data_IF_541975439469
#
_entry.id   IF_541975439469
#
_cell.length_a   1.000
_cell.length_b   1.000
_cell.length_c   1.000
_cell.angle_alpha   90.00
_cell.angle_beta   90.00
_cell.angle_gamma   90.00
#
_symmetry.space_group_name_H-M   'P 1'
#
loop_
_entity.id
_entity.type
_entity.pdbx_description
1 polymer ?
#
# COMPACT_ATOMS: atom_id res chain seq x y z
N UNK A 1 -7.32 -17.81 -17.78
CA UNK A 1 -7.54 -18.92 -16.62
C UNK A 1 -8.58 -17.89 -15.71
N UNK A 2 -9.63 -18.96 -15.05
CA UNK A 2 -9.98 -18.76 -13.67
C UNK A 2 -9.43 -18.55 -12.41
N UNK A 3 -10.07 -17.50 -11.94
CA UNK A 3 -9.05 -17.03 -10.90
C UNK A 3 -10.11 -16.63 -9.73
N UNK A 4 -9.59 -16.87 -8.71
CA UNK A 4 -10.34 -17.34 -7.41
C UNK A 4 -9.43 -16.16 -6.60
N UNK A 5 -10.01 -14.91 -6.35
CA UNK A 5 -9.61 -13.89 -5.46
C UNK A 5 -10.15 -13.88 -4.47
N UNK A 6 -9.27 -13.90 -3.12
CA UNK A 6 -10.16 -13.35 -1.59
C UNK A 6 -9.93 -12.10 -1.11
N UNK A 7 -10.84 -11.75 -1.04
CA UNK A 7 -10.63 -10.51 0.22
C UNK A 7 -10.57 -10.52 0.90
N UNK A 8 -9.56 -10.49 2.27
CA UNK A 8 -9.85 -10.61 3.75
C UNK A 8 -10.51 -9.04 4.02
N UNK A 9 -10.90 -9.68 5.84
CA UNK A 9 -11.22 -8.63 6.66
C UNK A 9 -10.57 -7.30 6.53
N UNK A 10 -9.51 -7.72 6.74
CA UNK A 10 -8.81 -6.11 6.74
C UNK A 10 -8.77 -5.56 5.66
N UNK A 11 -8.94 -4.37 6.15
CA UNK A 11 -8.73 -2.99 4.42
C UNK A 11 -7.57 -2.83 4.37
N UNK A 12 -6.29 -2.78 4.85
CA UNK A 12 -4.96 -2.48 3.63
C UNK A 12 -5.31 -4.13 2.81
N UNK A 13 -5.28 -4.95 3.50
CA UNK A 13 -5.26 -6.15 2.76
C UNK A 13 -6.13 -6.30 1.31
N UNK A 14 -7.66 -5.62 1.78
CA UNK A 14 -8.23 -5.42 0.37
C UNK A 14 -7.65 -4.59 -0.42
N UNK A 15 -7.82 -4.00 -0.35
CA UNK A 15 -6.98 -2.63 -1.01
C UNK A 15 -5.60 -3.16 -2.01
N UNK A 16 -4.63 -3.92 -1.10
CA UNK A 16 -3.78 -4.72 -2.14
C UNK A 16 -4.08 -5.83 -2.76
N UNK A 17 -5.44 -6.44 -2.49
CA UNK A 17 -5.52 -7.48 -3.27
C UNK A 17 -6.71 -7.49 -4.31
N UNK A 18 -7.27 -6.13 -4.21
CA UNK A 18 -7.98 -5.37 -5.15
C UNK A 18 -7.00 -5.48 -6.26
N UNK A 19 -5.66 -4.45 -5.76
CA UNK A 19 -4.93 -4.04 -7.36
C UNK A 19 -4.11 -5.28 -7.85
N UNK A 20 -4.46 -6.51 -7.22
CA UNK A 20 -3.50 -7.95 -7.86
C UNK A 20 -4.51 -7.94 -8.82
N UNK A 21 -6.09 -8.66 -8.20
CA UNK A 21 -7.16 -8.95 -8.96
C UNK A 21 -6.84 -7.97 -9.82
N UNK A 22 -7.22 -6.94 -10.44
CA UNK A 22 -7.62 -5.98 -11.31
C UNK A 22 -6.28 -6.34 -12.27
N UNK A 23 -5.06 -6.38 -12.12
CA UNK A 23 -4.33 -6.44 -12.79
C UNK A 23 -4.37 -7.95 -13.81
N UNK A 24 -4.85 -8.84 -12.82
CA UNK A 24 -5.36 -9.98 -13.62
C UNK A 24 -6.83 -9.97 -14.44
N UNK A 25 -7.33 -9.48 -14.34
CA UNK A 25 -8.44 -8.39 -15.20
C UNK A 25 -7.91 -7.80 -16.50
N UNK A 26 -7.39 -6.96 -16.35
CA UNK A 26 -6.32 -6.03 -17.38
C UNK A 26 -5.59 -7.26 -18.43
N UNK A 27 -5.42 -8.32 -17.76
CA UNK A 27 -5.05 -9.69 -18.54
C UNK A 27 -5.75 -10.26 -19.42
N UNK A 28 -6.97 -10.07 -19.50
CA UNK A 28 -7.88 -10.94 -19.68
C UNK A 28 -8.34 -12.00 -18.92
N UNK A 29 -8.06 -12.20 -17.73
CA UNK A 29 -8.30 -13.20 -16.85
C UNK A 29 -9.95 -13.20 -16.15
N UNK A 30 -10.79 -14.05 -16.04
CA UNK A 30 -11.72 -14.23 -15.49
C UNK A 30 -11.52 -14.18 -13.82
N UNK A 31 -11.84 -13.32 -12.96
CA UNK A 31 -12.10 -13.64 -11.62
C UNK A 31 -13.09 -13.66 -11.08
N UNK A 32 -13.08 -14.43 -10.12
CA UNK A 32 -14.57 -14.55 -8.75
C UNK A 32 -13.92 -14.27 -7.65
N UNK A 33 -14.71 -13.31 -7.00
CA UNK A 33 -13.98 -12.61 -5.51
C UNK A 33 -14.64 -13.47 -4.58
N UNK A 34 -14.08 -14.33 -3.57
CA UNK A 34 -14.35 -14.42 -2.62
C UNK A 34 -14.49 -13.23 -1.48
N UNK A 35 -15.34 -13.06 -0.07
CA UNK A 35 -15.40 -12.17 0.30
C UNK A 35 -15.29 -12.57 1.52
N UNK A 36 -14.20 -12.65 2.46
CA UNK A 36 -14.42 -13.33 4.02
C UNK A 36 -15.29 -12.39 4.81
N UNK A 37 -16.00 -11.03 4.29
CA UNK A 37 -16.60 -10.48 5.36
C UNK A 37 -18.34 -10.63 4.77
N UNK A 38 -18.22 -11.85 4.18
CA UNK A 38 -19.81 -12.08 3.20
C UNK A 38 -19.94 -13.23 3.70
N UNK A 39 -19.69 -14.58 4.36
CA UNK A 39 -19.85 -15.35 4.42
C UNK A 39 -20.50 -16.81 4.03
N UNK A 40 -21.16 -16.88 2.75
CA UNK A 40 -22.05 -17.32 1.57
C UNK A 40 -21.11 -17.64 0.53
N UNK A 41 -20.15 -18.46 0.37
CA UNK A 41 -20.21 -19.05 -0.86
C UNK A 41 -20.02 -21.08 -0.71
N UNK A 42 -20.51 -21.24 -1.66
CA UNK A 42 -20.31 -22.74 -2.43
C UNK A 42 -19.16 -22.24 -3.18
N UNK A 43 -17.88 -23.23 -2.47
CA UNK A 43 -16.87 -23.29 -4.12
C UNK A 43 -16.78 -24.32 -4.73
N UNK A 44 -17.99 -24.19 -5.85
CA UNK A 44 -18.49 -25.04 -6.52
C UNK A 44 -17.84 -25.23 -7.90
N UNK A 45 -17.01 -23.91 -8.19
CA UNK A 45 -16.58 -24.24 -9.37
C UNK A 45 -15.12 -24.77 -9.78
N UNK A 46 -14.58 -24.88 -10.41
CA UNK A 46 -12.71 -25.22 -10.94
C UNK A 46 -12.19 -24.47 -10.97
N UNK A 47 -11.32 -23.54 -10.56
CA UNK A 47 -10.34 -22.60 -10.30
C UNK A 47 -9.08 -23.11 -11.40
N UNK A 48 -8.06 -22.26 -11.93
CA UNK A 48 -6.62 -22.29 -12.35
C UNK A 48 -6.01 -22.06 -11.27
N UNK A 49 -6.51 -20.58 -10.46
CA UNK A 49 -5.38 -20.43 -9.19
C UNK A 49 -6.46 -19.65 -8.06
N UNK A 50 -5.39 -19.83 -7.01
CA UNK A 50 -6.24 -18.87 -5.68
C UNK A 50 -5.24 -17.74 -5.62
N UNK A 51 -5.97 -16.47 -5.20
CA UNK A 51 -4.73 -15.39 -5.29
C UNK A 51 -5.73 -14.75 -3.95
N UNK A 52 -4.95 -14.38 -2.97
CA UNK A 52 -4.94 -13.37 -2.18
C UNK A 52 -3.99 -12.51 -0.96
N UNK A 53 -4.10 -11.88 0.01
CA UNK A 53 -3.35 -11.36 0.62
C UNK A 53 -3.35 -12.01 1.85
N UNK A 54 -1.86 -12.24 2.48
CA UNK A 54 -1.62 -12.83 4.29
C UNK A 54 -1.82 -14.54 3.89
N UNK A 55 -2.32 -15.13 5.16
CA UNK A 55 -2.49 -16.51 4.62
C UNK A 55 -3.99 -17.01 4.39
N UNK A 56 -4.84 -15.58 4.11
CA UNK A 56 -6.21 -16.10 3.73
C UNK A 56 -6.44 -17.22 2.84
N UNK A 57 -5.49 -16.83 1.47
CA UNK A 57 -5.78 -17.97 0.12
C UNK A 57 -5.17 -19.48 0.78
N UNK A 58 -4.06 -19.12 1.64
CA UNK A 58 -3.64 -20.64 1.82
C UNK A 58 -4.32 -21.59 2.51
N UNK A 59 -5.00 -20.79 3.85
CA UNK A 59 -6.39 -21.01 4.82
C UNK A 59 -7.07 -21.81 3.88
N UNK A 60 -7.97 -20.93 2.90
CA UNK A 60 -8.84 -21.39 1.83
C UNK A 60 -8.78 -22.67 1.31
N UNK A 61 -7.05 -22.71 0.88
CA UNK A 61 -6.87 -23.95 -0.07
C UNK A 61 -6.44 -25.02 0.71
N UNK A 62 -6.68 -24.57 2.21
CA UNK A 62 -6.18 -26.26 3.38
C UNK A 62 -8.08 -26.49 3.49
N UNK A 63 -8.35 -25.27 4.32
CA UNK A 63 -10.03 -25.56 4.86
C UNK A 63 -10.71 -26.29 4.34
N UNK A 64 -10.48 -26.45 2.47
CA UNK A 64 -11.20 -26.95 1.51
C UNK A 64 -10.79 -28.07 0.35
N UNK A 65 -9.54 -28.50 1.04
CA UNK A 65 -8.55 -29.63 0.25
C UNK A 65 -8.48 -29.15 -0.98
N UNK A 66 -8.38 -27.84 -1.79
CA UNK A 66 -8.09 -27.49 -3.12
C UNK A 66 -7.10 -27.53 -3.90
N UNK A 67 -6.58 -27.92 -5.02
CA UNK A 67 -5.79 -28.60 -5.38
C UNK A 67 -5.18 -28.06 -6.78
N UNK A 68 -5.46 -26.38 -6.81
CA UNK A 68 -4.64 -25.69 -7.91
C UNK A 68 -3.95 -25.31 -7.02
N UNK A 69 -2.94 -24.31 -7.73
CA UNK A 69 -1.78 -23.52 -7.28
C UNK A 69 -2.50 -22.24 -6.23
N UNK A 70 -1.74 -21.81 -5.44
CA UNK A 70 -1.98 -20.46 -4.42
C UNK A 70 -0.90 -19.73 -4.70
N UNK A 71 -0.98 -18.19 -4.54
CA UNK A 71 -0.63 -16.98 -4.67
C UNK A 71 -0.84 -16.17 -3.15
N UNK A 72 -0.28 -16.38 -1.91
CA UNK A 72 -0.20 -15.74 -1.21
C UNK A 72 0.69 -14.23 -1.34
N UNK A 73 0.18 -13.11 -1.38
CA UNK A 73 0.72 -11.80 -1.15
C UNK A 73 1.05 -10.96 -0.04
N UNK A 74 2.29 -11.04 1.18
CA UNK A 74 2.20 -10.58 2.15
C UNK A 74 3.12 -9.29 1.84
N UNK A 75 2.31 -8.17 3.05
CA UNK A 75 2.58 -6.81 2.97
C UNK A 75 2.74 -6.43 4.34
N UNK A 76 2.84 -7.56 5.78
CA UNK A 76 3.36 -7.68 6.92
C UNK A 76 4.57 -8.45 7.39
N UNK A 77 5.17 -8.60 8.38
CA UNK A 77 6.10 -9.56 8.58
C UNK A 77 5.01 -10.67 8.73
N UNK A 78 5.71 -11.66 8.09
CA UNK A 78 5.32 -13.49 8.54
C UNK A 78 5.74 -13.30 10.00
N UNK A 79 6.10 -13.33 10.18
CA UNK A 79 6.60 -13.88 11.80
C UNK A 79 6.15 -13.35 12.97
N UNK A 80 5.80 -11.72 12.70
CA UNK A 80 4.90 -10.82 13.16
C UNK A 80 3.08 -11.32 13.39
N UNK A 81 2.82 -12.49 12.26
CA UNK A 81 1.19 -12.97 12.29
C UNK A 81 1.22 -14.38 13.14
N UNK A 82 2.17 -14.33 14.12
CA UNK A 82 2.42 -15.46 15.31
C UNK A 82 1.28 -15.65 16.38
N UNK A 83 0.47 -14.93 16.24
CA UNK A 83 -1.06 -14.33 17.32
C UNK A 83 -1.93 -15.16 16.98
N UNK A 84 -2.02 -16.82 16.49
CA UNK A 84 -3.85 -17.59 16.51
C UNK A 84 -3.25 -19.22 16.41
N UNK A 85 -4.37 -19.61 16.86
CA UNK A 85 -4.26 -21.47 16.93
C UNK A 85 -4.33 -21.66 15.07
N UNK A 86 -3.23 -22.65 14.76
CA UNK A 86 -2.71 -23.11 13.39
C UNK A 86 -1.65 -21.81 12.49
N UNK A 87 -1.30 -21.05 13.29
CA UNK A 87 0.03 -19.97 12.16
C UNK A 87 0.71 -21.22 11.90
N UNK A 88 1.53 -22.23 12.59
CA UNK A 88 2.37 -22.80 12.72
C UNK A 88 2.22 -23.96 11.32
N UNK A 89 1.01 -24.57 11.59
CA UNK A 89 0.59 -24.96 10.24
C UNK A 89 0.44 -23.93 8.66
N UNK A 90 -0.07 -22.64 9.14
CA UNK A 90 0.50 -22.30 7.48
C UNK A 90 1.53 -21.65 7.18
N UNK A 91 2.71 -21.87 8.03
CA UNK A 91 3.74 -21.23 7.51
C UNK A 91 4.08 -22.43 7.15
N UNK A 92 4.07 -24.07 8.00
CA UNK A 92 4.65 -25.29 6.65
C UNK A 92 3.59 -25.29 5.60
N UNK A 93 2.55 -24.68 5.77
CA UNK A 93 1.75 -24.40 3.97
C UNK A 93 2.57 -23.74 2.80
N UNK A 94 2.97 -22.66 3.36
CA UNK A 94 3.76 -21.91 2.85
C UNK A 94 5.13 -22.81 1.98
N UNK A 95 5.73 -23.63 2.47
CA UNK A 95 6.63 -24.80 2.07
C UNK A 95 6.03 -26.16 0.93
N UNK A 96 4.96 -25.48 0.42
CA UNK A 96 4.47 -26.65 -0.91
C UNK A 96 4.92 -26.49 -2.33
N UNK A 97 5.19 -26.91 -2.44
CA UNK A 97 4.98 -26.89 -3.85
C UNK A 97 4.12 -25.94 -5.05
N UNK A 98 2.69 -26.08 -4.88
CA UNK A 98 1.70 -25.43 -5.17
C UNK A 98 1.66 -24.04 -4.23
N UNK A 99 2.47 -23.57 -3.21
CA UNK A 99 2.38 -22.59 -2.82
C UNK A 99 3.16 -21.22 -3.41
N UNK A 100 2.84 -20.44 -3.70
CA UNK A 100 3.67 -19.39 -4.26
C UNK A 100 3.74 -17.76 -3.07
N UNK A 101 4.56 -17.49 -2.30
CA UNK A 101 4.95 -16.41 -1.41
C UNK A 101 5.66 -15.16 -2.33
N UNK A 102 4.94 -13.69 -2.32
CA UNK A 102 5.24 -12.74 -2.87
C UNK A 102 5.25 -11.81 -1.70
N UNK A 103 6.68 -11.26 -1.25
CA UNK A 103 6.89 -10.68 -0.16
C UNK A 103 7.17 -9.29 -0.71
N UNK A 104 6.35 -8.04 -0.04
CA UNK A 104 7.05 -7.03 -0.49
C UNK A 104 8.35 -6.15 -0.11
N UNK A 105 8.59 -7.04 1.23
CA UNK A 105 9.95 -6.01 1.79
C UNK A 105 11.24 -7.18 0.98
N UNK A 106 12.06 -6.51 0.42
CA UNK A 106 13.31 -7.52 -0.17
C UNK A 106 14.44 -8.12 0.81
N UNK A 107 14.47 -6.85 2.07
CA UNK A 107 15.43 -7.30 3.10
C UNK A 107 14.63 -8.65 4.13
N UNK A 108 13.35 -8.77 4.15
CA UNK A 108 12.35 -9.79 4.87
C UNK A 108 12.22 -11.01 3.70
N UNK A 109 12.49 -10.98 2.76
CA UNK A 109 12.59 -12.07 2.30
C UNK A 109 13.71 -13.14 2.15
N UNK A 110 14.70 -12.55 2.24
CA UNK A 110 16.22 -13.06 2.77
C UNK A 110 16.07 -13.47 4.23
N UNK A 111 15.03 -13.50 4.76
CA UNK A 111 14.79 -13.85 6.00
C UNK A 111 14.07 -15.42 5.88
N UNK A 112 13.65 -15.36 5.25
CA UNK A 112 12.68 -16.69 5.04
C UNK A 112 13.00 -17.94 4.46
N UNK A 113 12.83 -19.11 4.35
CA UNK A 113 13.31 -20.15 3.62
C UNK A 113 12.39 -20.97 2.72
N UNK A 114 11.26 -20.42 2.17
CA UNK A 114 10.66 -21.17 0.92
C UNK A 114 11.00 -21.54 -0.10
N UNK A 115 10.57 -22.21 -0.82
CA UNK A 115 10.70 -22.89 -1.84
C UNK A 115 10.40 -21.92 -3.07
N UNK A 116 9.05 -21.67 -3.26
CA UNK A 116 8.58 -20.20 -4.09
C UNK A 116 8.63 -19.16 -3.38
N UNK A 117 9.19 -18.28 -2.61
CA UNK A 117 9.42 -17.37 -2.09
C UNK A 117 9.83 -16.20 -2.93
N UNK A 118 9.50 -14.87 -3.47
CA UNK A 118 9.97 -14.17 -4.37
C UNK A 118 9.83 -12.70 -3.70
N UNK A 119 10.37 -11.60 -4.17
CA UNK A 119 10.31 -10.45 -3.95
C UNK A 119 9.25 -9.55 -4.90
N UNK A 120 8.41 -9.05 -4.39
CA UNK A 120 7.72 -8.30 -5.09
C UNK A 120 7.14 -6.73 -4.57
N UNK A 121 7.73 -5.85 -5.03
CA UNK A 121 7.37 -4.97 -4.33
C UNK A 121 5.66 -4.44 -4.38
N UNK A 122 5.25 -3.39 -3.87
CA UNK A 122 3.84 -2.92 -3.97
C UNK A 122 3.72 -2.35 -5.29
N UNK A 123 2.23 -2.51 -5.59
CA UNK A 123 2.07 -2.07 -7.41
C UNK A 123 0.44 -1.56 -7.16
N UNK A 124 0.27 -0.72 -8.37
CA UNK A 124 -0.94 -0.39 -8.29
C UNK A 124 -2.06 -0.10 -9.32
N UNK A 125 -3.44 -0.12 -9.35
CA UNK A 125 -4.12 -0.13 -10.46
C UNK A 125 -3.99 1.54 -10.90
N UNK A 126 -2.81 2.11 -12.00
CA UNK A 126 -2.92 3.15 -12.54
C UNK A 126 -3.98 3.62 -13.54
N UNK A 127 -5.54 2.93 -13.71
CA UNK A 127 -6.56 2.90 -14.15
C UNK A 127 -7.26 3.57 -13.72
N UNK A 128 -7.01 3.35 -11.93
CA UNK A 128 -7.83 4.48 -11.03
C UNK A 128 -7.04 5.73 -10.16
N UNK A 129 -5.59 4.82 -10.16
CA UNK A 129 -4.55 6.21 -9.81
C UNK A 129 -3.69 6.63 -11.15
N UNK A 130 -4.56 7.76 -11.34
CA UNK A 130 -4.61 8.73 -12.78
C UNK A 130 -4.79 9.98 -12.58
N UNK A 131 -4.15 11.15 -13.05
CA UNK A 131 -4.43 12.25 -12.96
C UNK A 131 -5.32 12.41 -13.71
N UNK A 132 -6.37 13.66 -13.08
CA UNK A 132 -7.66 14.14 -13.50
C UNK A 132 -7.32 15.76 -13.84
N UNK A 133 -8.10 16.38 -14.28
CA UNK A 133 -7.75 17.75 -14.49
C UNK A 133 -9.21 18.58 -13.46
N UNK A 134 -8.10 18.21 -12.07
CA UNK A 134 -9.49 18.72 -10.97
C UNK A 134 -8.51 20.00 -10.47
N UNK A 135 -9.62 20.55 -9.39
CA UNK A 135 -8.38 21.69 -8.32
C UNK A 135 -7.86 21.00 -7.53
N UNK A 136 -7.13 22.29 -7.13
CA UNK A 136 -6.26 21.19 -6.03
C UNK A 136 -6.69 22.23 -4.60
N UNK A 137 -6.97 21.52 -3.89
CA UNK A 137 -7.48 22.11 -2.59
C UNK A 137 -7.21 21.91 -1.30
N UNK A 138 -5.50 21.26 -1.20
CA UNK A 138 -4.62 21.29 -0.40
C UNK A 138 -3.32 21.31 -0.92
N UNK A 139 -1.90 21.98 -0.01
CA UNK A 139 -1.03 21.84 -0.35
C UNK A 139 -0.15 20.56 -0.21
N UNK A 140 -0.67 20.24 0.97
CA UNK A 140 -0.16 18.89 2.00
C UNK A 140 -1.48 17.80 2.17
N UNK A 141 -0.91 16.72 2.02
CA UNK A 141 -1.94 15.42 2.65
C UNK A 141 -1.09 14.58 3.61
N UNK A 142 -1.73 14.14 4.77
CA UNK A 142 -0.80 12.60 5.26
C UNK A 142 -2.19 11.73 5.72
N UNK A 143 -2.10 10.49 4.90
CA UNK A 143 -3.32 9.68 4.96
C UNK A 143 -2.51 8.28 6.12
N UNK A 144 -2.65 8.05 7.33
CA UNK A 144 -2.27 7.60 7.87
C UNK A 144 -2.25 7.06 9.76
N UNK A 145 -1.89 6.79 10.70
CA UNK A 145 -2.27 6.68 11.70
C UNK A 145 -1.02 7.52 12.33
N UNK A 146 -1.86 8.63 13.43
CA UNK A 146 -0.56 9.14 14.20
C UNK A 146 -0.55 8.79 16.06
N UNK A 147 -0.26 7.73 15.53
CA UNK A 147 -0.26 6.53 16.69
C UNK A 147 1.40 6.76 17.78
N UNK A 148 2.10 7.11 16.99
CA UNK A 148 3.89 7.82 17.65
C UNK A 148 3.67 8.99 18.19
N UNK A 149 4.29 9.52 19.77
CA UNK A 149 4.72 10.95 19.54
C UNK A 149 5.46 11.54 18.48
N UNK A 150 6.20 10.97 17.57
CA UNK A 150 7.45 11.30 17.01
C UNK A 150 6.10 11.88 15.23
N UNK A 151 5.26 10.45 15.09
CA UNK A 151 4.20 11.03 14.07
C UNK A 151 3.45 12.48 14.07
N UNK A 152 2.91 12.09 15.74
CA UNK A 152 1.65 13.22 15.68
C UNK A 152 2.82 14.47 16.04
N UNK A 153 3.53 14.79 17.05
CA UNK A 153 4.32 15.99 16.94
C UNK A 153 5.22 16.69 15.47
N UNK A 154 5.54 15.71 14.48
CA UNK A 154 5.67 16.08 13.44
C UNK A 154 4.99 16.53 12.75
N UNK A 155 3.60 16.05 12.58
CA UNK A 155 2.18 16.66 11.97
C UNK A 155 2.06 18.23 12.46
N UNK A 156 1.73 18.10 14.24
CA UNK A 156 1.46 19.20 15.01
C UNK A 156 2.54 20.32 14.42
N UNK A 157 3.44 20.19 14.54
CA UNK A 157 5.00 21.26 14.28
C UNK A 157 4.55 21.83 12.54
N UNK A 158 4.47 21.32 11.79
CA UNK A 158 4.16 21.55 10.46
C UNK A 158 3.17 22.30 10.28
N UNK A 159 1.68 21.78 10.80
CA UNK A 159 0.58 22.60 10.82
C UNK A 159 0.59 23.80 11.21
N UNK A 160 1.14 24.05 12.97
CA UNK A 160 1.11 25.30 13.64
C UNK A 160 2.48 26.24 13.04
N UNK A 161 3.23 25.64 12.08
CA UNK A 161 4.70 26.63 12.20
C UNK A 161 5.06 26.54 10.33
N UNK A 162 4.04 26.22 9.54
CA UNK A 162 4.11 25.98 8.15
C UNK A 162 3.81 27.16 7.50
N UNK A 163 2.12 27.15 7.92
CA UNK A 163 1.27 28.38 6.89
C UNK A 163 0.78 27.81 5.69
N UNK A 164 0.56 26.57 5.72
CA UNK A 164 0.41 25.95 4.41
C UNK A 164 -0.89 25.00 4.45
N UNK A 165 -1.93 24.79 3.64
CA UNK A 165 -3.28 23.88 3.79
C UNK A 165 -2.49 22.22 3.73
N UNK A 166 -3.36 21.93 5.35
CA UNK A 166 -3.32 20.37 5.33
C UNK A 166 -4.39 19.60 5.18
N UNK A 167 -4.20 18.58 4.70
CA UNK A 167 -5.14 17.42 4.98
C UNK A 167 -4.57 16.17 5.76
N UNK A 168 -5.55 15.56 7.23
CA UNK A 168 -5.11 14.49 7.48
C UNK A 168 -6.10 13.33 7.37
N UNK A 169 -5.79 12.26 6.77
CA UNK A 169 -6.78 10.98 6.86
C UNK A 169 -6.54 9.79 7.77
N UNK A 170 -7.48 9.58 8.28
CA UNK A 170 -7.39 8.55 9.19
C UNK A 170 -8.75 7.82 10.15
N UNK A 171 -8.72 6.70 10.12
CA UNK A 171 -9.84 6.02 10.67
C UNK A 171 -10.83 7.22 12.59
N UNK A 172 -11.79 7.13 12.44
CA UNK A 172 -11.98 7.81 13.89
C UNK A 172 -11.19 7.40 15.15
N UNK A 173 -11.13 6.85 15.72
CA UNK A 173 -10.21 5.58 16.63
C UNK A 173 -9.07 6.84 16.69
N UNK A 174 -8.45 6.73 15.25
CA UNK A 174 -6.91 7.50 15.74
C UNK A 174 -7.20 9.02 15.83
N UNK A 175 -8.09 9.82 15.26
CA UNK A 175 -8.53 11.01 15.38
C UNK A 175 -8.67 10.99 16.90
N UNK A 176 -9.50 10.46 17.68
CA UNK A 176 -10.07 10.34 18.81
C UNK A 176 -8.42 10.47 19.77
N UNK A 177 -7.42 9.50 19.46
CA UNK A 177 -6.37 9.07 19.93
C UNK A 177 -5.34 10.47 19.77
N UNK A 178 -5.58 11.07 18.66
CA UNK A 178 -4.26 12.15 18.95
C UNK A 178 -4.61 13.52 19.32
N UNK A 179 -6.29 13.71 19.21
CA UNK A 179 -6.99 14.96 20.51
C UNK A 179 -7.14 14.30 21.58
N UNK A 180 -6.64 12.87 22.47
CA UNK A 180 -6.01 12.84 23.64
C UNK A 180 -4.59 13.42 24.08
N UNK A 181 -3.78 13.44 22.94
CA UNK A 181 -2.13 12.94 23.51
C UNK A 181 -2.08 15.14 22.87
N UNK A 182 -2.77 15.35 22.40
CA UNK A 182 -2.04 17.56 21.45
C UNK A 182 -2.24 17.95 22.65
N UNK A 183 -1.73 18.92 23.17
CA UNK A 183 -2.18 20.29 23.75
C UNK A 183 -2.94 21.22 23.26
N UNK A 184 -2.94 21.57 21.93
CA UNK A 184 -3.76 22.22 21.23
C UNK A 184 -4.70 21.20 20.06
N UNK A 185 -5.93 21.24 20.65
CA UNK A 185 -7.03 20.43 19.98
C UNK A 185 -7.51 21.14 18.67
N UNK A 186 -7.73 21.89 18.61
CA UNK A 186 -7.99 23.32 17.33
C UNK A 186 -6.88 22.38 16.45
N UNK A 187 -5.67 22.44 16.64
CA UNK A 187 -4.55 21.99 15.24
C UNK A 187 -4.94 21.02 14.73
N UNK A 188 -5.27 19.74 15.20
CA UNK A 188 -5.44 18.60 14.89
C UNK A 188 -7.09 18.55 14.38
N UNK A 189 -8.11 19.33 14.95
CA UNK A 189 -9.34 19.16 14.28
C UNK A 189 -9.82 20.09 12.90
N UNK A 190 -8.77 21.07 12.93
CA UNK A 190 -8.34 21.97 11.55
C UNK A 190 -8.33 21.07 10.34
N UNK A 191 -6.71 19.97 10.53
CA UNK A 191 -6.65 19.34 9.46
C UNK A 191 -7.58 17.89 9.40
N UNK A 192 -8.23 17.38 10.11
CA UNK A 192 -8.89 16.21 10.48
C UNK A 192 -9.88 16.07 8.88
N UNK A 193 -9.98 15.34 7.97
CA UNK A 193 -10.56 15.13 6.86
C UNK A 193 -11.68 13.85 6.77
N UNK A 194 -11.20 12.77 7.99
CA UNK A 194 -12.11 11.99 8.03
C UNK A 194 -11.56 10.34 7.53
N UNK A 195 -12.06 9.37 7.26
CA UNK A 195 -11.39 8.35 6.78
C UNK A 195 -11.78 7.44 5.16
N UNK A 196 -11.18 7.23 4.79
CA UNK A 196 -11.11 6.93 3.38
C UNK A 196 -10.59 5.62 3.53
N UNK A 197 -11.99 4.48 3.08
CA UNK A 197 -11.89 2.90 2.87
C UNK A 197 -12.09 2.46 1.33
N UNK A 198 -12.16 3.66 0.43
CA UNK A 198 -11.62 2.44 -0.63
C UNK A 198 -10.67 3.45 -1.60
N UNK A 199 -10.07 2.92 -3.02
CA UNK A 199 -9.44 3.18 -3.59
C UNK A 199 -9.65 4.86 -4.85
N UNK A 200 -10.78 4.62 -5.01
CA UNK A 200 -11.37 5.53 -5.93
C UNK A 200 -11.51 6.89 -4.76
N UNK A 201 -11.76 6.81 -3.79
CA UNK A 201 -11.55 8.35 -3.01
C UNK A 201 -10.41 8.68 -2.76
N UNK A 202 -9.47 7.30 -2.03
CA UNK A 202 -8.07 8.44 -1.68
C UNK A 202 -7.30 8.59 -3.30
N UNK A 203 -7.47 8.11 -4.67
CA UNK A 203 -7.11 8.48 -5.65
C UNK A 203 -7.79 10.11 -5.59
N UNK A 204 -9.03 10.51 -5.63
CA UNK A 204 -9.21 11.64 -5.28
C UNK A 204 -8.95 12.72 -4.82
N UNK A 205 -8.63 12.24 -3.52
CA UNK A 205 -7.48 12.96 -2.38
C UNK A 205 -6.40 13.34 -2.42
N UNK A 206 -5.39 11.94 -3.40
CA UNK A 206 -4.44 12.57 -3.95
C UNK A 206 -4.36 13.92 -5.14
N UNK A 207 -5.49 13.57 -5.83
CA UNK A 207 -5.14 14.37 -7.01
C UNK A 207 -5.73 15.85 -6.73
N UNK A 208 -6.16 16.11 -5.81
CA UNK A 208 -6.74 17.23 -5.33
C UNK A 208 -5.12 17.84 -4.30
N UNK A 209 -4.13 17.45 -4.35
CA UNK A 209 -3.45 17.57 -3.25
C UNK A 209 -2.27 17.73 -4.38
N UNK A 210 -1.23 18.74 -3.85
CA UNK A 210 -0.08 18.88 -4.62
C UNK A 210 1.22 18.25 -3.67
N UNK A 211 1.47 17.60 -2.12
CA UNK A 211 2.49 17.22 -1.25
C UNK A 211 1.65 15.97 -0.60
N UNK A 212 2.52 14.81 -1.17
CA UNK A 212 1.59 13.82 0.08
C UNK A 212 2.99 13.62 0.99
N UNK A 213 2.59 13.51 2.26
CA UNK A 213 3.73 12.63 3.62
C UNK A 213 3.73 11.78 3.47
N UNK A 214 4.90 11.04 3.25
CA UNK A 214 4.65 9.12 3.59
C UNK A 214 5.64 9.24 4.77
N UNK A 215 4.86 8.17 5.90
CA UNK A 215 5.68 7.75 7.06
C UNK A 215 5.41 6.59 7.19
N UNK A 216 7.01 5.93 6.87
CA UNK A 216 6.63 4.28 7.13
C UNK A 216 6.58 4.03 8.70
N UNK A 217 6.09 2.73 8.92
CA UNK A 217 6.02 2.32 10.17
C UNK A 217 5.93 0.60 9.99
N UNK A 218 6.22 0.28 8.96
CA UNK A 218 6.52 -1.21 8.88
C UNK A 218 7.40 -1.95 7.68
N UNK A 219 7.79 -2.88 7.68
CA UNK A 219 8.83 -3.38 7.14
C UNK A 219 9.90 -2.68 7.30
N UNK A 220 11.70 -3.37 6.54
CA UNK A 220 12.75 -3.07 6.91
C UNK A 220 13.40 -2.22 5.65
N UNK A 221 13.41 -2.40 4.37
CA UNK A 221 13.67 -1.78 3.50
C UNK A 221 12.43 -0.98 2.71
N UNK A 222 11.22 -1.86 2.89
CA UNK A 222 10.34 -1.98 1.69
C UNK A 222 9.35 -0.45 1.93
N UNK A 223 8.71 0.13 0.43
CA UNK A 223 8.11 1.49 1.01
C UNK A 223 6.58 0.40 0.67
N UNK A 224 5.70 1.62 1.69
CA UNK A 224 4.34 0.77 1.65
C UNK A 224 3.71 1.27 0.49
N UNK A 225 2.28 0.52 0.91
CA UNK A 225 1.41 0.47 -0.32
C UNK A 225 0.72 2.13 -0.97
N UNK A 226 0.64 2.68 0.01
CA UNK A 226 0.21 4.42 0.11
C UNK A 226 1.44 5.22 -0.72
N UNK A 227 2.79 4.98 -0.98
CA UNK A 227 4.06 5.45 -1.53
C UNK A 227 3.40 4.99 -3.13
N UNK A 228 3.18 3.92 -3.39
CA UNK A 228 2.91 3.17 -4.78
C UNK A 228 1.54 4.01 -5.74
N UNK A 229 0.63 4.30 -4.56
CA UNK A 229 -0.69 5.08 -4.80
C UNK A 229 -0.52 6.71 -5.56
N UNK A 230 0.57 7.32 -4.31
CA UNK A 230 0.95 8.37 -4.60
C UNK A 230 1.94 8.83 -5.54
N UNK A 231 3.14 7.66 -6.14
CA UNK A 231 3.88 8.50 -7.18
C UNK A 231 2.84 7.69 -8.81
N UNK A 232 1.89 6.83 -8.66
CA UNK A 232 1.26 6.36 -9.88
C UNK A 232 0.12 8.42 -10.35
N UNK A 233 0.76 9.20 -9.40
CA UNK A 233 0.13 10.39 -10.19
C UNK A 233 1.47 11.91 -10.38
N UNK A 234 0.68 12.64 -11.10
CA UNK A 234 2.34 14.36 -11.07
C UNK A 234 1.35 14.51 -9.66
N UNK A 235 1.97 14.34 -8.65
CA UNK A 235 1.97 14.60 -7.14
C UNK A 235 3.02 14.57 -6.36
N UNK A 236 3.82 15.16 -5.85
CA UNK A 236 4.94 15.17 -5.07
C UNK A 236 4.91 13.87 -3.73
N UNK A 237 5.55 13.36 -3.46
CA UNK A 237 5.91 11.99 -2.73
C UNK A 237 7.09 12.90 -1.87
N UNK A 238 7.00 13.72 -0.83
CA UNK A 238 8.28 13.63 0.41
C UNK A 238 7.88 12.34 1.27
N UNK A 239 9.13 11.46 1.10
CA UNK A 239 8.94 10.59 2.72
C UNK A 239 9.98 10.43 3.40
N UNK A 240 10.06 9.74 4.60
CA UNK A 240 11.32 9.15 5.27
C UNK A 240 12.25 8.21 4.80
N UNK A 241 13.24 8.02 5.32
CA UNK A 241 14.53 7.19 4.71
C UNK A 241 13.91 5.91 4.03
N UNK A 242 13.92 4.81 3.02
CA UNK A 242 13.94 3.45 2.90
C UNK A 242 15.01 3.28 1.75
N UNK A 243 15.37 1.93 2.13
CA UNK A 243 16.51 1.17 0.83
C UNK A 243 15.44 0.94 -0.35
N UNK A 244 14.60 0.90 -0.19
CA UNK A 244 14.11 0.86 -1.61
C UNK A 244 13.11 2.14 -2.12
N UNK A 245 13.92 3.30 -1.86
CA UNK A 245 13.54 4.56 -2.66
C UNK A 245 14.40 4.06 -4.22
N UNK A 246 15.67 3.54 -3.96
CA UNK A 246 16.32 2.90 -4.83
C UNK A 246 15.81 2.27 -6.16
N UNK A 247 14.21 1.65 -6.24
CA UNK A 247 13.34 1.79 -7.26
C UNK A 247 13.06 2.51 -8.15
N UNK A 248 13.29 3.98 -7.50
CA UNK A 248 12.90 5.49 -8.23
C UNK A 248 14.03 6.07 -8.48
N UNK A 249 15.12 5.40 -8.74
CA UNK A 249 16.79 6.06 -8.71
C UNK A 249 17.17 6.45 -7.77
N UNK A 250 16.21 6.77 -6.37
CA UNK A 250 16.53 7.85 -4.84
C UNK A 250 16.18 9.26 -5.45
N UNK A 251 14.87 9.36 -6.83
CA UNK A 251 14.37 10.60 -7.34
C UNK A 251 13.68 11.22 -6.41
N UNK A 252 12.67 10.49 -5.33
CA UNK A 252 11.91 10.32 -4.12
C UNK A 252 12.84 11.54 -3.44
N UNK A 253 12.30 12.77 -2.80
CA UNK A 253 12.69 13.56 -1.30
C UNK A 253 12.10 12.64 -0.21
N UNK A 254 13.54 12.94 0.19
CA UNK A 254 13.25 12.15 1.94
C UNK A 254 13.56 12.96 3.13
N UNK A 255 13.30 13.17 3.62
CA UNK A 255 13.40 13.69 5.04
C UNK A 255 13.94 12.91 6.20
N UNK A 256 14.64 13.97 6.91
CA UNK A 256 15.41 13.61 8.34
C UNK A 256 14.46 13.56 9.63
N UNK A 257 14.28 15.06 9.25
CA UNK A 257 13.02 15.61 10.86
C UNK A 257 12.55 16.58 10.14
N UNK A 258 11.32 17.01 11.38
CA UNK A 258 10.12 18.31 11.53
C UNK A 258 11.03 19.38 10.02
N UNK A 259 11.97 19.61 10.28
CA UNK A 259 12.72 20.79 9.82
C UNK A 259 12.83 20.52 8.54
N UNK A 260 13.59 19.83 8.38
CA UNK A 260 14.36 19.07 7.26
C UNK A 260 12.84 18.87 6.03
N UNK A 261 11.46 18.24 6.56
CA UNK A 261 10.55 18.11 6.08
C UNK A 261 10.19 20.15 6.05
N UNK A 262 9.47 20.69 6.62
CA UNK A 262 9.23 22.12 6.26
C UNK A 262 9.67 22.67 5.05
N UNK A 263 11.25 22.46 5.22
CA UNK A 263 12.30 23.10 3.86
C UNK A 263 11.57 22.23 2.72
N UNK A 264 11.55 21.09 2.83
CA UNK A 264 11.66 20.67 1.50
C UNK A 264 10.19 20.39 0.96
N UNK A 265 9.08 21.05 2.10
CA UNK A 265 7.53 21.22 1.51
C UNK A 265 7.64 22.58 0.77
N UNK A 266 8.58 23.29 1.43
CA UNK A 266 8.45 24.91 1.18
C UNK A 266 9.07 25.12 -0.29
N UNK A 267 10.28 24.49 -0.43
CA UNK A 267 11.03 24.09 -1.62
C UNK A 267 10.10 23.60 -3.14
N UNK A 268 9.38 22.87 -2.72
CA UNK A 268 8.68 22.18 -3.83
C UNK A 268 7.34 23.14 -4.02
N UNK A 269 6.86 23.42 -2.88
CA UNK A 269 5.90 24.51 -3.51
C UNK A 269 6.24 25.70 -4.54
N UNK A 270 7.16 26.04 -4.00
CA UNK A 270 7.80 27.23 -4.38
C UNK A 270 8.58 27.28 -5.79
N UNK A 271 9.35 25.40 -6.32
CA UNK A 271 9.88 25.32 -7.66
C UNK A 271 8.95 24.44 -8.33
N UNK A 272 8.51 24.83 -9.18
CA UNK A 272 7.39 23.98 -10.55
C UNK A 272 8.06 23.26 -11.09
N UNK A 273 9.52 24.04 -11.60
CA UNK A 273 10.51 22.67 -12.50
C UNK A 273 10.88 21.67 -11.76
N UNK A 274 11.14 21.59 -10.38
CA UNK A 274 11.85 20.73 -9.44
C UNK A 274 10.75 19.87 -9.33
N UNK A 275 9.47 20.79 -8.75
CA UNK A 275 8.19 19.57 -8.59
C UNK A 275 7.74 18.72 -9.49
N UNK A 276 8.17 19.20 -10.97
CA UNK A 276 7.80 18.56 -12.14
C UNK A 276 8.34 17.13 -12.81
N UNK A 277 9.66 17.76 -12.39
CA UNK A 277 10.84 16.61 -12.78
C UNK A 277 10.86 15.99 -11.91
N UNK A 278 10.64 15.95 -10.49
CA UNK A 278 10.30 14.31 -9.59
C UNK A 278 9.28 13.72 -9.75
N UNK A 279 7.67 14.57 -10.13
CA UNK A 279 6.77 14.07 -10.55
C UNK A 279 6.57 13.18 -11.41
N UNK A 280 6.99 14.15 -12.86
CA UNK A 280 6.65 13.03 -13.67
C UNK A 280 7.75 11.90 -14.64
N UNK A 281 8.93 11.67 -13.80
CA UNK A 281 9.58 10.69 -13.69
C UNK A 281 9.17 9.51 -12.57
N UNK A 282 8.65 10.25 -11.08
CA UNK A 282 8.18 8.88 -10.36
C UNK A 282 7.12 8.70 -10.88
N UNK A 283 6.38 8.77 -11.56
CA UNK A 283 4.90 8.44 -12.55
C UNK A 283 5.07 7.35 -13.65
N UNK A 284 6.09 8.14 -14.40
CA UNK A 284 6.08 7.46 -15.55
C UNK A 284 7.01 5.95 -14.98
N UNK A 285 7.94 5.94 -13.73
CA UNK A 285 8.62 4.77 -13.60
C UNK A 285 7.48 3.49 -12.82
N UNK A 286 6.95 4.39 -11.98
CA UNK A 286 5.50 3.79 -11.66
C UNK A 286 4.73 3.04 -12.35
N UNK A 287 3.70 3.42 -13.54
CA UNK A 287 3.11 3.07 -14.62
C UNK A 287 4.09 2.09 -15.05
N UNK A 288 5.28 1.73 -15.58
CA UNK A 288 6.40 1.13 -16.75
C UNK A 288 6.07 -0.14 -15.95
N UNK A 289 6.82 0.23 -14.29
CA UNK A 289 7.26 -1.17 -14.17
C UNK A 289 6.59 -1.44 -12.53
N UNK A 290 5.42 -0.68 -11.68
CA UNK A 290 5.06 -0.94 -10.54
C UNK A 290 3.37 -1.17 -10.71
N UNK A 291 2.84 -0.55 -12.31
CA UNK A 291 1.28 -1.22 -12.05
C UNK A 291 0.76 -2.35 -11.97
N UNK A 292 -0.55 -2.45 -11.95
CA UNK A 292 -1.44 -3.81 -11.31
C UNK A 292 -0.54 -4.75 -12.62
N UNK A 293 -0.74 -4.00 -13.60
CA UNK A 293 -0.73 -5.28 -14.78
C UNK A 293 0.53 -5.63 -14.97
N UNK A 294 1.85 -5.08 -14.11
CA UNK A 294 3.08 -5.83 -14.16
C UNK A 294 3.27 -6.40 -13.17
N UNK A 295 3.08 -6.43 -11.97
CA UNK A 295 2.80 -6.94 -10.59
C UNK A 295 2.25 -8.12 -11.14
N UNK A 296 1.08 -8.15 -11.51
CA UNK A 296 0.82 -9.48 -12.28
C UNK A 296 1.18 -10.19 -13.35
N UNK A 297 1.60 -9.87 -14.43
CA UNK A 297 2.87 -10.21 -15.43
C UNK A 297 3.80 -10.91 -14.57
N UNK A 298 4.59 -10.47 -13.77
CA UNK A 298 5.82 -11.11 -12.58
C UNK A 298 4.99 -12.62 -12.13
N UNK A 299 3.68 -11.83 -11.32
CA UNK A 299 3.32 -13.22 -10.64
C UNK A 299 3.51 -14.28 -11.61
N UNK A 300 2.73 -14.12 -12.55
CA UNK A 300 3.07 -15.25 -14.01
C UNK A 300 3.58 -15.82 -14.10
N UNK A 301 4.55 -15.50 -14.48
CA UNK A 301 6.00 -15.88 -14.75
C UNK A 301 6.82 -16.56 -13.73
N UNK A 302 6.72 -16.43 -12.46
CA UNK A 302 7.39 -17.15 -11.59
C UNK A 302 5.82 -18.51 -11.06
N UNK A 303 4.68 -18.36 -11.64
CA UNK A 303 4.13 -19.85 -11.30
C UNK A 303 3.68 -20.79 -12.38
N UNK A 304 4.48 -20.23 -13.57
CA UNK A 304 4.78 -21.13 -14.72
C UNK A 304 5.92 -21.53 -14.85
N UNK A 305 6.91 -21.16 -14.34
CA UNK A 305 8.60 -21.91 -13.91
C UNK A 305 8.42 -22.79 -12.88
#
# INVERSE_FOLDING_TARGET
MKILGILPISIGGRLTTSSILDGFRQLGHTVIVYDELKDDYSLNDSYDLIVGYDFSPVKLKRDYNLSMKCVAYFSDEIRNRTSGPHWKELLEDLKRDDVYTFYWDRELVKQENFKNLFYLPHFVNTEIYKNKDIPIESDVMFAGRLDTDYRLNMIVDLVENLGVSFKWYAIERHYQNALKRVKNKQTIEKIYSGFIDNEQDMAKAINKTKIVINMNSQGVSSLNYRTMQNLAFKRLLISDERKELDLFDNKIPIYKNSEDLKEKILFYLHNEQEYSRVTEYCEKICREKYSSRQGVKYILDKIKA
#
